data_IF_600647269589
#
_entry.id   IF_600647269589
#
_cell.length_a   1.000
_cell.length_b   1.000
_cell.length_c   1.000
_cell.angle_alpha   90.00
_cell.angle_beta   90.00
_cell.angle_gamma   90.00
#
_symmetry.space_group_name_H-M   'P 1'
#
loop_
_entity.id
_entity.type
_entity.pdbx_description
1 polymer ?
#
# COMPACT_ATOMS: atom_id res chain seq x y z
N UNK A 1 11.01 12.88 24.81
CA UNK A 1 12.28 13.38 23.65
C UNK A 1 10.89 13.10 23.03
N UNK A 2 11.02 14.08 21.40
CA UNK A 2 10.08 14.15 20.34
C UNK A 2 10.56 12.82 19.36
N UNK A 3 9.87 12.25 18.89
CA UNK A 3 10.32 11.35 17.55
C UNK A 3 10.78 12.64 16.28
N UNK A 4 11.98 12.26 15.61
CA UNK A 4 12.69 12.99 14.87
C UNK A 4 12.60 12.83 13.34
N UNK A 5 12.62 13.98 12.24
CA UNK A 5 11.43 13.51 11.08
C UNK A 5 12.56 12.32 10.50
N UNK A 6 11.98 11.47 9.49
CA UNK A 6 12.98 11.10 9.06
C UNK A 6 14.03 11.64 8.11
N UNK A 7 14.23 12.74 7.66
CA UNK A 7 14.66 14.08 7.13
C UNK A 7 16.09 14.24 7.91
N UNK A 8 15.50 14.41 9.54
CA UNK A 8 16.98 14.57 10.02
C UNK A 8 17.45 13.36 10.81
N UNK A 9 17.31 12.34 10.46
CA UNK A 9 17.57 10.68 10.33
C UNK A 9 18.88 10.56 9.11
N UNK A 10 18.17 11.25 7.85
CA UNK A 10 18.98 10.78 6.54
C UNK A 10 20.28 11.23 6.69
N UNK A 11 20.76 10.34 6.10
CA UNK A 11 22.09 10.68 5.54
C UNK A 11 22.85 10.62 3.95
N UNK A 12 23.55 11.68 3.37
CA UNK A 12 23.88 11.25 1.90
C UNK A 12 24.83 9.86 1.58
N UNK A 13 24.48 9.37 0.63
CA UNK A 13 24.57 7.93 0.09
C UNK A 13 24.05 6.50 0.90
N UNK A 14 23.52 7.11 1.92
CA UNK A 14 22.46 6.15 2.34
C UNK A 14 21.99 5.10 1.76
N UNK A 15 21.90 3.86 1.71
CA UNK A 15 20.92 2.83 0.63
C UNK A 15 19.84 2.47 1.67
N UNK A 16 18.73 2.13 1.56
CA UNK A 16 17.68 1.22 2.83
C UNK A 16 16.86 0.19 1.53
N UNK A 17 16.98 0.00 0.46
CA UNK A 17 16.85 -1.12 -0.57
C UNK A 17 18.11 -1.52 -1.47
N UNK A 18 18.05 -2.57 -2.11
CA UNK A 18 18.53 -2.95 -3.00
C UNK A 18 17.82 -3.76 -4.12
N UNK A 19 17.95 -2.94 -5.51
CA UNK A 19 17.03 -3.70 -6.65
C UNK A 19 17.74 -5.26 -6.85
N UNK A 20 16.53 -6.21 -7.14
CA UNK A 20 17.26 -7.40 -7.69
C UNK A 20 18.45 -6.86 -9.06
N UNK A 21 18.99 -7.93 -9.44
CA UNK A 21 20.13 -7.76 -10.88
C UNK A 21 19.27 -7.34 -12.01
N UNK A 22 19.57 -6.71 -12.89
CA UNK A 22 18.58 -6.08 -13.82
C UNK A 22 18.46 -7.65 -14.77
N UNK A 23 17.05 -7.51 -15.55
CA UNK A 23 17.26 -8.71 -16.59
C UNK A 23 17.21 -8.37 -17.90
N UNK A 24 17.27 -6.93 -18.35
CA UNK A 24 18.15 -6.10 -19.69
C UNK A 24 18.99 -5.66 -19.34
N UNK A 25 19.70 -4.89 -20.66
CA UNK A 25 20.87 -4.60 -20.73
C UNK A 25 20.94 -3.10 -19.96
N UNK A 26 21.64 -2.91 -19.15
CA UNK A 26 22.37 -2.07 -18.69
C UNK A 26 22.14 -0.20 -19.58
N UNK A 27 21.05 0.90 -19.44
CA UNK A 27 21.67 2.13 -20.06
C UNK A 27 21.28 3.05 -19.46
N UNK A 28 22.49 4.46 -19.59
CA UNK A 28 22.07 5.80 -19.02
C UNK A 28 20.59 6.12 -18.91
N UNK A 29 19.80 6.85 -18.44
CA UNK A 29 18.40 7.66 -18.45
C UNK A 29 18.90 8.96 -19.42
N UNK A 30 20.51 9.20 -19.17
CA UNK A 30 20.60 10.33 -20.32
C UNK A 30 20.48 10.06 -21.72
N UNK A 31 21.10 8.91 -22.41
CA UNK A 31 20.73 8.31 -23.78
C UNK A 31 19.30 7.95 -23.97
N UNK A 32 18.33 7.53 -22.78
CA UNK A 32 16.71 7.65 -23.04
C UNK A 32 15.97 8.83 -22.74
N UNK A 33 16.39 9.70 -22.38
CA UNK A 33 15.51 10.80 -22.28
C UNK A 33 16.05 11.98 -22.48
N UNK A 34 15.37 12.50 -23.42
CA UNK A 34 15.76 14.04 -23.44
C UNK A 34 15.69 15.31 -22.85
N UNK A 35 16.90 15.65 -22.38
CA UNK A 35 17.08 16.36 -20.94
C UNK A 35 16.60 17.57 -20.68
N UNK A 36 15.38 17.86 -21.52
CA UNK A 36 14.29 19.30 -21.01
C UNK A 36 13.56 18.28 -19.97
N UNK A 37 13.01 16.79 -20.06
CA UNK A 37 12.26 16.35 -19.38
C UNK A 37 13.18 15.03 -18.20
N UNK A 38 14.39 15.37 -18.07
CA UNK A 38 14.97 14.81 -17.29
C UNK A 38 14.77 15.82 -15.67
N UNK A 39 14.77 14.89 -14.32
CA UNK A 39 14.19 15.66 -13.54
C UNK A 39 15.99 15.91 -12.36
N UNK A 40 15.89 16.99 -12.15
CA UNK A 40 17.11 17.50 -11.44
C UNK A 40 17.71 17.54 -10.11
N UNK A 41 16.40 17.36 -9.68
CA UNK A 41 16.56 16.99 -8.00
C UNK A 41 15.96 16.23 -7.53
N UNK A 42 15.63 15.65 -6.56
CA UNK A 42 14.44 14.58 -5.72
C UNK A 42 14.98 14.89 -4.59
N UNK A 43 14.29 15.21 -3.53
CA UNK A 43 14.34 15.73 -2.37
C UNK A 43 13.62 14.49 -1.09
N UNK A 44 14.00 13.21 -1.29
CA UNK A 44 13.47 11.93 -0.79
C UNK A 44 14.84 11.77 0.70
N UNK A 45 14.60 11.10 1.46
CA UNK A 45 15.52 10.93 2.42
C UNK A 45 16.29 9.87 2.04
N UNK A 46 17.60 9.75 2.84
CA UNK A 46 18.53 8.85 2.75
C UNK A 46 18.75 8.07 3.66
N UNK A 47 18.06 6.78 3.85
CA UNK A 47 17.99 6.36 4.75
C UNK A 47 18.59 4.76 4.81
N UNK A 48 18.82 3.45 5.95
CA UNK A 48 19.08 2.72 5.85
C UNK A 48 17.76 1.62 6.23
N UNK A 49 17.47 0.50 5.73
CA UNK A 49 16.41 -0.33 5.84
C UNK A 49 16.39 -0.48 7.75
N UNK A 50 17.03 -0.58 8.49
CA UNK A 50 17.18 -0.58 9.44
C UNK A 50 16.33 0.88 10.20
N UNK A 51 17.06 1.97 9.77
CA UNK A 51 16.37 3.28 10.18
C UNK A 51 14.85 3.54 9.80
N UNK A 52 14.97 2.93 8.60
CA UNK A 52 12.91 2.79 8.57
C UNK A 52 12.52 2.28 8.83
N UNK A 53 12.83 1.27 9.22
CA UNK A 53 11.97 0.29 10.49
C UNK A 53 11.72 0.47 11.45
N UNK A 54 13.23 0.84 12.38
CA UNK A 54 12.95 2.28 13.36
C UNK A 54 12.09 2.86 13.80
N UNK A 55 12.38 3.47 13.02
CA UNK A 55 11.45 5.03 12.57
C UNK A 55 9.75 4.93 12.60
N UNK A 56 9.62 3.84 11.62
CA UNK A 56 7.88 3.55 11.86
C UNK A 56 7.61 2.64 12.86
N UNK A 57 8.57 1.88 13.34
CA UNK A 57 8.10 1.04 14.91
C UNK A 57 7.85 2.04 15.93
N UNK A 58 8.92 3.35 15.65
CA UNK A 58 8.27 4.18 17.18
C UNK A 58 7.27 5.23 16.72
N UNK A 59 6.95 5.56 15.56
CA UNK A 59 5.90 6.13 14.95
C UNK A 59 4.85 5.26 15.09
N UNK A 60 4.78 4.45 15.14
CA UNK A 60 3.30 3.52 15.07
C UNK A 60 3.08 3.68 17.04
N UNK A 61 3.85 3.19 17.72
CA UNK A 61 3.71 3.11 19.25
C UNK A 61 3.18 4.52 19.67
N UNK A 62 3.67 6.03 19.28
CA UNK A 62 2.88 6.93 19.79
C UNK A 62 1.13 7.27 19.10
N UNK A 63 0.91 6.16 17.87
CA UNK A 63 -0.23 6.41 17.87
C UNK A 63 -1.49 5.55 18.77
N UNK A 64 -2.02 5.61 18.49
CA UNK A 64 -3.67 4.86 19.50
C UNK A 64 -4.72 4.66 18.49
N UNK A 65 -5.20 3.51 18.34
CA UNK A 65 -5.89 2.71 17.40
C UNK A 65 -6.70 1.65 17.72
N UNK A 66 -7.65 0.81 17.03
CA UNK A 66 -8.78 -0.06 17.55
C UNK A 66 -7.57 -1.12 18.06
N UNK A 67 -6.77 -1.52 17.79
CA UNK A 67 -5.87 -2.64 18.09
C UNK A 67 -5.02 -2.27 19.69
N UNK A 68 -4.98 -1.07 19.99
CA UNK A 68 -4.44 -0.61 21.18
C UNK A 68 -5.37 -0.56 22.08
N UNK A 69 -6.56 -0.34 22.33
CA UNK A 69 -7.64 -0.04 23.06
C UNK A 69 -8.72 0.67 22.77
N UNK A 70 -10.14 0.46 23.78
CA UNK A 70 -11.06 1.01 23.67
C UNK A 70 -11.22 2.49 22.62
N UNK A 71 -11.93 2.21 21.31
CA UNK A 71 -11.90 3.67 20.06
C UNK A 71 -13.19 3.98 20.26
N UNK A 72 -13.81 5.07 21.05
CA UNK A 72 -15.70 4.89 21.02
C UNK A 72 -15.59 6.47 20.46
N UNK A 73 -15.59 6.15 18.87
CA UNK A 73 -15.91 7.57 18.02
C UNK A 73 -17.08 7.27 17.46
N UNK A 74 -18.37 8.29 17.99
CA UNK A 74 -19.62 8.00 17.65
C UNK A 74 -19.37 8.38 15.83
N UNK A 75 -20.53 7.70 15.01
CA UNK A 75 -20.44 7.69 14.15
C UNK A 75 -19.56 7.40 12.64
N UNK A 76 -18.45 6.57 13.34
CA UNK A 76 -17.02 6.21 12.72
C UNK A 76 -17.01 4.45 12.93
N UNK A 77 -18.08 3.73 13.77
CA UNK A 77 -17.68 2.55 13.92
C UNK A 77 -16.93 1.52 13.81
N UNK A 78 -16.19 2.16 14.83
CA UNK A 78 -14.38 1.64 15.24
C UNK A 78 -14.54 0.06 15.26
N UNK A 79 -14.69 -0.33 14.80
CA UNK A 79 -15.26 -2.18 15.41
C UNK A 79 -14.03 -2.79 15.26
N UNK A 80 -13.50 -4.03 15.48
CA UNK A 80 -12.28 -4.88 15.46
C UNK A 80 -12.43 -5.31 13.98
N UNK A 81 -11.20 -5.29 13.37
CA UNK A 81 -10.71 -4.84 11.96
C UNK A 81 -10.29 -6.90 12.26
N UNK A 82 -10.89 -8.20 11.43
CA UNK A 82 -10.35 -9.31 11.89
C UNK A 82 -8.96 -9.32 10.74
N UNK A 83 -8.02 -10.13 11.64
CA UNK A 83 -6.48 -10.05 11.00
C UNK A 83 -6.71 -11.02 9.60
N UNK A 84 -7.52 -11.79 9.16
CA UNK A 84 -7.60 -12.96 8.08
C UNK A 84 -7.82 -11.78 7.30
N UNK A 85 -8.58 -10.77 7.24
CA UNK A 85 -8.92 -9.74 6.09
C UNK A 85 -7.36 -9.52 5.95
N UNK A 86 -6.41 -9.20 6.27
CA UNK A 86 -5.50 -8.83 5.64
C UNK A 86 -4.84 -10.00 4.73
N UNK A 87 -4.69 -11.21 5.43
CA UNK A 87 -3.99 -12.20 5.08
C UNK A 87 -5.18 -12.87 3.68
N UNK A 88 -6.61 -12.64 3.01
CA UNK A 88 -6.98 -13.15 2.35
C UNK A 88 -6.58 -11.82 1.30
N UNK A 89 -6.52 -10.26 1.63
CA UNK A 89 -6.24 -9.69 0.76
C UNK A 89 -5.20 -9.20 0.30
N UNK A 90 -3.74 -9.98 0.71
CA UNK A 90 -2.44 -10.49 0.51
C UNK A 90 -2.36 -11.32 -0.44
N UNK A 91 -3.62 -12.36 -0.90
CA UNK A 91 -3.47 -13.77 -2.06
C UNK A 91 -3.07 -12.84 -3.25
N UNK A 92 -2.12 -13.22 -3.56
CA UNK A 92 -1.47 -12.99 -4.85
C UNK A 92 -2.07 -12.99 -6.05
N UNK A 93 -3.73 -13.95 -5.73
CA UNK A 93 -4.85 -13.84 -6.88
C UNK A 93 -5.99 -12.16 -6.57
N UNK A 94 -5.14 -11.27 -5.53
CA UNK A 94 -5.71 -10.59 -5.66
C UNK A 94 -4.88 -9.60 -5.69
N UNK A 95 -4.28 -9.11 -4.44
CA UNK A 95 -2.96 -8.35 -4.46
C UNK A 95 -2.24 -7.92 -5.75
N UNK A 96 -1.87 -8.44 -6.90
CA UNK A 96 -1.33 -8.43 -8.02
C UNK A 96 -2.39 -8.76 -9.33
N UNK A 97 -3.64 -8.26 -9.13
CA UNK A 97 -4.25 -8.33 -10.38
C UNK A 97 -4.08 -7.10 -11.18
N UNK A 98 -4.08 -6.58 -12.39
CA UNK A 98 -4.56 -5.75 -13.25
C UNK A 98 -5.63 -5.47 -13.59
N UNK A 99 -6.26 -4.47 -13.22
CA UNK A 99 -7.83 -4.37 -13.42
C UNK A 99 -8.19 -4.29 -15.19
N UNK A 100 -6.91 -4.34 -15.81
CA UNK A 100 -7.29 -4.90 -17.80
C UNK A 100 -6.73 -6.02 -18.25
N UNK A 101 -6.44 -6.84 -17.05
CA UNK A 101 -6.28 -8.79 -17.33
C UNK A 101 -7.22 -9.12 -17.76
N UNK A 102 -7.10 -9.93 -18.73
CA UNK A 102 -8.34 -10.49 -19.76
C UNK A 102 -9.29 -11.45 -18.63
N UNK A 103 -10.46 -11.14 -18.52
CA UNK A 103 -11.61 -11.56 -17.91
C UNK A 103 -11.24 -13.24 -17.87
N UNK A 104 -11.05 -13.82 -18.86
CA UNK A 104 -10.57 -15.40 -18.15
C UNK A 104 -9.77 -15.50 -17.25
N UNK A 105 -8.72 -14.91 -16.97
CA UNK A 105 -7.60 -14.69 -15.86
C UNK A 105 -7.90 -14.19 -14.53
N UNK A 106 -9.36 -13.35 -14.57
CA UNK A 106 -9.91 -12.82 -12.98
C UNK A 106 -10.61 -13.59 -12.77
N UNK A 107 -11.34 -14.47 -12.98
CA UNK A 107 -12.99 -15.09 -12.58
C UNK A 107 -13.29 -15.26 -11.20
N UNK A 108 -11.90 -15.29 -10.33
CA UNK A 108 -12.45 -15.05 -8.70
C UNK A 108 -12.22 -14.04 -8.36
N UNK A 109 -11.75 -12.73 -9.24
CA UNK A 109 -12.10 -11.62 -8.40
C UNK A 109 -13.53 -11.07 -8.62
N UNK A 110 -14.05 -11.99 -10.26
CA UNK A 110 -15.47 -11.08 -10.94
C UNK A 110 -16.66 -11.71 -10.05
N UNK A 111 -16.42 -13.10 -9.22
CA UNK A 111 -16.97 -13.58 -8.62
C UNK A 111 -17.17 -13.17 -7.35
N UNK A 112 -16.42 -12.68 -6.75
CA UNK A 112 -15.65 -11.54 -5.38
C UNK A 112 -17.23 -10.87 -5.12
N UNK A 113 -16.97 -10.35 -6.77
CA UNK A 113 -17.55 -8.82 -6.63
C UNK A 113 -18.90 -9.48 -6.79
N UNK A 114 -19.46 -10.10 -7.53
CA UNK A 114 -20.65 -10.41 -7.74
C UNK A 114 -21.68 -10.60 -6.83
N UNK A 115 -20.89 -11.74 -5.86
CA UNK A 115 -21.36 -11.95 -4.73
C UNK A 115 -21.48 -10.93 -3.60
N UNK A 116 -20.46 -10.38 -3.45
CA UNK A 116 -20.60 -8.78 -2.60
C UNK A 116 -21.91 -7.56 -2.93
N UNK A 117 -21.70 -7.83 -4.16
CA UNK A 117 -22.85 -6.81 -4.93
C UNK A 117 -24.25 -7.61 -4.52
N UNK A 118 -24.81 -8.92 -4.55
CA UNK A 118 -25.87 -9.78 -3.99
C UNK A 118 -25.80 -9.27 -2.86
N UNK A 119 -24.77 -9.53 -1.67
CA UNK A 119 -25.31 -9.47 -0.02
C UNK A 119 -25.56 -7.95 0.40
N UNK A 120 -24.89 -7.16 -0.57
CA UNK A 120 -25.39 -5.86 -0.15
C UNK A 120 -26.68 -5.40 -0.70
N UNK A 121 -26.73 -5.80 -1.70
CA UNK A 121 -28.44 -5.82 -2.14
C UNK A 121 -29.39 -6.57 -1.43
N UNK A 122 -29.23 -7.22 -1.03
CA UNK A 122 -30.55 -8.66 0.29
C UNK A 122 -30.20 -7.65 1.37
N UNK A 123 -29.10 -7.04 1.54
CA UNK A 123 -28.55 -6.41 3.13
C UNK A 123 -30.01 -5.16 2.99
N UNK A 124 -29.54 -4.47 1.85
CA UNK A 124 -30.05 -2.70 2.04
C UNK A 124 -31.74 -2.90 1.09
N UNK A 125 -31.49 -4.39 0.62
CA UNK A 125 -33.28 -4.09 0.45
C UNK A 125 -34.00 -3.65 -1.41
N UNK A 126 -32.33 -3.23 -1.94
CA UNK A 126 -32.19 -2.81 -3.46
C UNK A 126 -31.89 -3.74 -4.31
N UNK A 127 -32.20 -3.19 -5.68
CA UNK A 127 -32.51 -3.98 -6.52
C UNK A 127 -31.81 -4.41 -6.97
N UNK A 128 -30.38 -3.50 -7.08
CA UNK A 128 -29.12 -3.27 -7.67
C UNK A 128 -28.18 -2.49 -6.91
N UNK A 129 -27.05 -3.46 -6.97
CA UNK A 129 -26.12 -2.52 -6.40
C UNK A 129 -24.29 -2.52 -7.59
N UNK A 130 -23.63 -1.52 -7.69
CA UNK A 130 -22.56 -1.57 -8.36
C UNK A 130 -21.02 -0.94 -7.38
N UNK A 131 -20.13 -1.74 -7.99
CA UNK A 131 -19.05 -1.38 -6.83
C UNK A 131 -18.47 -0.33 -7.61
N UNK A 132 -18.09 0.40 -8.91
CA UNK A 132 -18.00 1.22 -9.86
C UNK A 132 -18.44 2.73 -9.47
#
# INVERSE_FOLDING_TARGET
>A
MTERLIFEISSPGRRGFSFPALDVPETDSDDMIPAKFLRKECRLPSCSELDVVRHFTRLSRLNHGVDVGFYPLGSCTMKYNPKINEDIAGLSGFSRLHPYQPESMVQGALKLLSDLEYKISEITGMDAVTLQ
#
